data_IF_889962232242
#
_entry.id   IF_889962232242
#
_cell.length_a   1.000
_cell.length_b   1.000
_cell.length_c   1.000
_cell.angle_alpha   90.00
_cell.angle_beta   90.00
_cell.angle_gamma   90.00
#
_symmetry.space_group_name_H-M   'P 1'
#
loop_
_entity.id
_entity.type
_entity.pdbx_description
1 polymer ?
2 non-polymer ?
3 non-polymer ?
4 non-polymer ?
5 water ?
#
# COMPACT_ATOMS: atom_id res chain seq x y z
N UNK A 6 5.95 -36.20 -3.11
CA UNK A 6 7.26 -36.50 -3.70
C UNK A 6 7.73 -35.36 -4.60
N UNK A 7 7.65 -35.56 -5.91
CA UNK A 7 8.02 -34.52 -6.86
C UNK A 7 6.83 -33.61 -7.17
N UNK A 8 7.13 -32.36 -7.52
CA UNK A 8 6.09 -31.39 -7.88
C UNK A 8 5.42 -31.78 -9.20
N UNK A 9 6.22 -32.20 -10.16
CA UNK A 9 5.71 -32.60 -11.48
C UNK A 9 4.58 -33.63 -11.39
N UNK A 10 4.74 -34.60 -10.48
CA UNK A 10 3.70 -35.60 -10.25
C UNK A 10 2.41 -34.95 -9.74
N UNK A 11 2.54 -34.10 -8.73
CA UNK A 11 1.40 -33.40 -8.13
C UNK A 11 0.49 -32.75 -9.18
N UNK A 12 1.06 -31.95 -10.06
CA UNK A 12 0.31 -31.29 -11.13
C UNK A 12 -0.44 -32.31 -12.01
N UNK A 13 0.17 -33.46 -12.26
CA UNK A 13 -0.46 -34.52 -13.03
C UNK A 13 -1.69 -35.10 -12.32
N UNK A 14 -1.48 -35.67 -11.13
CA UNK A 14 -2.57 -36.27 -10.35
C UNK A 14 -3.55 -35.21 -9.84
N UNK A 15 -4.82 -35.29 -10.27
CA UNK A 15 -5.88 -34.35 -9.90
C UNK A 15 -6.15 -34.27 -8.39
N UNK A 16 -5.93 -35.35 -7.64
CA UNK A 16 -6.21 -35.33 -6.20
C UNK A 16 -5.06 -34.68 -5.40
N UNK A 17 -3.82 -35.00 -5.75
CA UNK A 17 -2.67 -34.34 -5.14
C UNK A 17 -2.71 -32.85 -5.46
N UNK A 18 -3.05 -32.54 -6.71
CA UNK A 18 -3.05 -31.17 -7.21
C UNK A 18 -4.17 -30.31 -6.64
N UNK A 19 -5.37 -30.87 -6.49
CA UNK A 19 -6.48 -30.12 -5.93
C UNK A 19 -6.30 -29.83 -4.44
N UNK A 20 -5.61 -30.71 -3.73
CA UNK A 20 -5.24 -30.48 -2.35
C UNK A 20 -4.25 -29.31 -2.29
N UNK A 21 -3.40 -29.22 -3.30
CA UNK A 21 -2.45 -28.12 -3.40
C UNK A 21 -3.17 -26.80 -3.71
N UNK A 22 -4.15 -26.85 -4.61
CA UNK A 22 -4.92 -25.66 -5.01
C UNK A 22 -5.84 -25.20 -3.88
N UNK A 23 -6.45 -26.15 -3.18
CA UNK A 23 -7.40 -25.84 -2.11
C UNK A 23 -6.76 -25.44 -0.78
N UNK A 24 -5.75 -26.18 -0.32
CA UNK A 24 -5.08 -25.86 0.94
C UNK A 24 -4.31 -24.55 0.88
N UNK A 25 -4.10 -24.04 -0.34
CA UNK A 25 -3.38 -22.78 -0.53
C UNK A 25 -4.26 -21.65 -1.07
N UNK A 26 -5.54 -21.93 -1.27
CA UNK A 26 -6.50 -20.94 -1.77
C UNK A 26 -6.07 -20.24 -3.06
N UNK A 27 -5.58 -21.03 -4.01
CA UNK A 27 -4.98 -20.49 -5.24
C UNK A 27 -6.04 -19.96 -6.22
N UNK A 28 -7.31 -20.25 -5.95
CA UNK A 28 -8.41 -19.78 -6.79
C UNK A 28 -9.04 -18.53 -6.17
N UNK A 29 -8.65 -18.22 -4.94
CA UNK A 29 -9.27 -17.11 -4.21
C UNK A 29 -8.54 -15.78 -4.37
N UNK A 30 -9.32 -14.71 -4.54
CA UNK A 30 -8.76 -13.37 -4.50
C UNK A 30 -8.36 -13.07 -3.07
N UNK A 31 -7.54 -12.03 -2.89
CA UNK A 31 -7.06 -11.68 -1.57
C UNK A 31 -7.74 -10.43 -1.02
N UNK A 32 -8.27 -10.53 0.20
CA UNK A 32 -8.91 -9.39 0.86
C UNK A 32 -7.93 -8.70 1.79
N UNK A 33 -7.76 -7.39 1.63
CA UNK A 33 -6.86 -6.63 2.48
C UNK A 33 -7.64 -5.90 3.58
N UNK A 34 -7.20 -6.05 4.83
CA UNK A 34 -7.89 -5.46 5.97
C UNK A 34 -7.01 -5.21 7.18
N UNK A 35 -7.62 -4.86 8.31
CA UNK A 35 -6.89 -4.51 9.53
C UNK A 35 -6.01 -5.65 10.06
N UNK A 36 -6.43 -6.89 9.81
CA UNK A 36 -5.67 -8.05 10.25
C UNK A 36 -4.67 -8.51 9.19
N UNK A 37 -4.82 -8.00 7.97
CA UNK A 37 -3.91 -8.32 6.89
C UNK A 37 -4.58 -8.98 5.70
N UNK A 38 -3.80 -9.72 4.89
CA UNK A 38 -4.30 -10.40 3.69
C UNK A 38 -5.07 -11.66 4.04
N UNK A 39 -6.34 -11.71 3.64
CA UNK A 39 -7.20 -12.86 3.93
C UNK A 39 -7.82 -13.40 2.65
N UNK A 40 -7.75 -14.73 2.45
CA UNK A 40 -8.34 -15.32 1.25
C UNK A 40 -9.86 -15.11 1.24
N UNK A 41 -10.43 -14.83 0.07
CA UNK A 41 -11.88 -14.75 -0.05
C UNK A 41 -12.48 -16.11 0.27
N UNK A 42 -13.76 -16.15 0.64
CA UNK A 42 -14.44 -17.41 0.84
C UNK A 42 -14.98 -17.90 -0.49
N UNK A 43 -15.00 -17.00 -1.46
CA UNK A 43 -15.45 -17.34 -2.81
C UNK A 43 -14.29 -17.51 -3.78
N UNK A 44 -14.48 -18.39 -4.75
CA UNK A 44 -13.48 -18.59 -5.79
C UNK A 44 -13.62 -17.51 -6.86
N UNK A 45 -12.49 -16.97 -7.31
CA UNK A 45 -12.48 -15.85 -8.24
C UNK A 45 -12.32 -16.33 -9.70
N UNK A 46 -11.54 -17.38 -9.89
CA UNK A 46 -11.31 -17.94 -11.22
C UNK A 46 -11.89 -19.34 -11.34
N UNK A 47 -12.07 -19.81 -12.58
CA UNK A 47 -12.50 -21.18 -12.83
C UNK A 47 -11.33 -22.11 -12.52
N UNK A 48 -11.60 -23.21 -11.82
CA UNK A 48 -10.55 -24.16 -11.45
C UNK A 48 -10.02 -24.91 -12.66
N UNK A 49 -8.70 -24.80 -12.91
CA UNK A 49 -8.06 -25.51 -14.02
C UNK A 49 -7.69 -26.95 -13.62
N UNK A 50 -7.63 -27.85 -14.60
CA UNK A 50 -7.26 -29.23 -14.33
C UNK A 50 -5.75 -29.40 -14.22
N UNK A 51 -5.01 -28.37 -14.63
CA UNK A 51 -3.55 -28.41 -14.57
C UNK A 51 -2.98 -27.02 -14.30
N UNK A 52 -1.82 -26.97 -13.66
CA UNK A 52 -1.20 -25.70 -13.33
C UNK A 52 0.11 -25.49 -14.08
N UNK A 53 0.36 -24.25 -14.47
CA UNK A 53 1.67 -23.89 -15.01
C UNK A 53 2.66 -23.89 -13.87
N UNK A 54 3.74 -24.66 -14.01
CA UNK A 54 4.73 -24.77 -12.95
C UNK A 54 6.15 -24.66 -13.48
N UNK A 55 7.06 -24.22 -12.61
CA UNK A 55 8.49 -24.18 -12.90
C UNK A 55 9.21 -24.81 -11.72
N UNK A 56 9.84 -25.96 -11.94
CA UNK A 56 10.55 -26.64 -10.85
C UNK A 56 11.79 -25.87 -10.37
N UNK A 57 11.95 -25.79 -9.05
CA UNK A 57 13.17 -25.28 -8.43
C UNK A 57 13.35 -25.79 -7.00
N UNK A 58 14.32 -26.68 -6.82
CA UNK A 58 14.67 -27.21 -5.51
C UNK A 58 15.73 -26.35 -4.82
N UNK A 59 16.24 -25.37 -5.54
CA UNK A 59 17.31 -24.51 -5.03
C UNK A 59 16.87 -23.65 -3.84
N UNK A 60 17.37 -24.00 -2.66
CA UNK A 60 17.12 -23.19 -1.48
C UNK A 60 17.95 -21.91 -1.55
N UNK A 61 17.32 -20.78 -1.24
CA UNK A 61 18.02 -19.50 -1.21
C UNK A 61 17.55 -18.65 -0.01
N UNK A 62 18.25 -17.54 0.21
CA UNK A 62 17.78 -16.53 1.15
C UNK A 62 17.49 -15.26 0.37
N UNK A 63 16.27 -14.77 0.47
CA UNK A 63 15.88 -13.51 -0.16
C UNK A 63 15.56 -12.48 0.92
N UNK A 64 15.69 -11.20 0.58
CA UNK A 64 15.39 -10.14 1.53
C UNK A 64 14.61 -9.01 0.85
N UNK A 65 13.55 -8.56 1.52
CA UNK A 65 12.74 -7.45 1.02
C UNK A 65 12.81 -6.27 1.99
N UNK A 66 13.16 -5.10 1.47
CA UNK A 66 13.17 -3.87 2.27
C UNK A 66 12.05 -2.95 1.78
N UNK A 67 11.28 -2.40 2.72
CA UNK A 67 10.08 -1.66 2.36
C UNK A 67 9.90 -0.39 3.19
N UNK A 68 9.75 0.74 2.50
CA UNK A 68 9.53 2.03 3.16
C UNK A 68 8.05 2.40 3.22
N UNK A 69 7.22 1.65 2.51
CA UNK A 69 5.78 1.93 2.48
C UNK A 69 5.10 1.49 3.78
N UNK A 70 4.39 2.40 4.42
CA UNK A 70 3.66 2.09 5.64
C UNK A 70 2.46 1.18 5.30
N UNK A 71 1.92 0.53 6.32
CA UNK A 71 0.70 -0.30 6.20
C UNK A 71 0.93 -1.62 5.46
N UNK A 72 2.20 -1.94 5.17
CA UNK A 72 2.54 -3.12 4.40
C UNK A 72 3.11 -4.26 5.25
N UNK A 73 3.16 -4.06 6.56
CA UNK A 73 3.84 -5.00 7.46
C UNK A 73 3.31 -6.43 7.42
N UNK A 74 1.98 -6.59 7.30
CA UNK A 74 1.39 -7.93 7.26
C UNK A 74 1.70 -8.64 5.93
N UNK A 75 1.93 -7.84 4.89
CA UNK A 75 2.30 -8.38 3.58
C UNK A 75 3.75 -8.84 3.59
N UNK A 76 4.60 -8.05 4.25
CA UNK A 76 5.99 -8.41 4.47
C UNK A 76 6.07 -9.72 5.26
N UNK A 77 5.23 -9.85 6.28
CA UNK A 77 5.21 -11.06 7.11
C UNK A 77 4.60 -12.24 6.36
N UNK A 78 3.85 -11.93 5.29
CA UNK A 78 3.27 -12.96 4.44
C UNK A 78 4.18 -13.26 3.26
N UNK A 79 5.43 -12.78 3.35
CA UNK A 79 6.45 -13.03 2.35
C UNK A 79 6.08 -12.58 0.92
N UNK A 80 5.40 -11.44 0.83
CA UNK A 80 5.21 -10.76 -0.45
C UNK A 80 6.55 -10.14 -0.85
N UNK A 81 6.93 -10.22 -2.12
CA UNK A 81 8.10 -9.48 -2.58
C UNK A 81 7.74 -8.02 -2.82
N UNK A 82 8.72 -7.22 -3.22
CA UNK A 82 8.52 -5.79 -3.42
C UNK A 82 7.44 -5.51 -4.47
N UNK A 83 7.51 -6.21 -5.58
CA UNK A 83 6.54 -6.04 -6.67
C UNK A 83 5.12 -6.37 -6.21
N UNK A 84 4.98 -7.45 -5.44
CA UNK A 84 3.69 -7.86 -4.92
C UNK A 84 3.16 -6.87 -3.88
N UNK A 85 4.06 -6.37 -3.03
CA UNK A 85 3.70 -5.32 -2.07
C UNK A 85 3.23 -4.07 -2.82
N UNK A 86 3.96 -3.72 -3.89
CA UNK A 86 3.65 -2.55 -4.71
C UNK A 86 2.22 -2.57 -5.25
N UNK A 87 1.84 -3.64 -5.93
CA UNK A 87 0.50 -3.78 -6.47
C UNK A 87 -0.54 -3.76 -5.36
N UNK A 88 -0.20 -4.40 -4.24
CA UNK A 88 -1.14 -4.55 -3.13
C UNK A 88 -1.24 -3.32 -2.23
N UNK A 89 -0.23 -2.45 -2.28
CA UNK A 89 -0.13 -1.30 -1.39
C UNK A 89 -1.37 -0.39 -1.27
N UNK A 90 -1.93 0.07 -2.41
CA UNK A 90 -3.08 0.98 -2.29
C UNK A 90 -4.26 0.35 -1.56
N UNK A 91 -4.57 -0.91 -1.90
CA UNK A 91 -5.69 -1.62 -1.29
C UNK A 91 -5.55 -1.74 0.23
N UNK A 92 -4.43 -2.28 0.69
CA UNK A 92 -4.24 -2.48 2.13
C UNK A 92 -4.08 -1.16 2.88
N UNK A 93 -3.50 -0.16 2.22
CA UNK A 93 -3.40 1.17 2.81
C UNK A 93 -4.79 1.74 3.04
N UNK A 94 -5.65 1.59 2.03
CA UNK A 94 -7.01 2.11 2.09
C UNK A 94 -7.87 1.40 3.13
N UNK A 95 -7.58 0.13 3.38
CA UNK A 95 -8.39 -0.68 4.30
C UNK A 95 -7.74 -0.93 5.66
N UNK A 96 -6.69 -0.19 5.97
CA UNK A 96 -6.00 -0.35 7.26
C UNK A 96 -6.72 0.38 8.39
N UNK A 97 -6.46 -0.02 9.62
CA UNK A 97 -6.99 0.68 10.79
C UNK A 97 -5.98 1.75 11.21
N UNK A 98 -6.31 3.00 10.92
CA UNK A 98 -5.39 4.10 11.20
C UNK A 98 -5.33 4.43 12.69
N UNK A 99 -4.16 4.85 13.16
CA UNK A 99 -3.96 5.26 14.55
C UNK A 99 -2.85 6.30 14.65
N UNK A 100 -2.87 7.07 15.73
CA UNK A 100 -1.89 8.14 15.93
C UNK A 100 -0.66 7.61 16.67
N UNK A 101 -0.76 6.37 17.17
CA UNK A 101 0.28 5.77 17.99
C UNK A 101 0.94 4.54 17.37
N UNK A 102 1.19 4.61 16.06
CA UNK A 102 1.92 3.55 15.39
C UNK A 102 3.41 3.69 15.62
N UNK A 103 4.10 2.57 15.84
CA UNK A 103 5.54 2.57 16.01
C UNK A 103 6.25 2.98 14.72
N UNK A 104 5.62 2.72 13.58
CA UNK A 104 6.09 3.23 12.30
C UNK A 104 5.95 4.75 12.29
N UNK A 105 7.06 5.45 12.14
CA UNK A 105 7.02 6.91 12.13
C UNK A 105 7.87 7.54 11.03
N UNK A 106 7.23 8.37 10.22
CA UNK A 106 7.92 9.21 9.26
C UNK A 106 7.72 10.69 9.61
N UNK A 107 8.78 11.30 10.15
CA UNK A 107 8.74 12.70 10.56
C UNK A 107 9.79 13.51 9.83
N UNK A 108 10.01 14.74 10.28
CA UNK A 108 11.04 15.61 9.69
C UNK A 108 12.42 15.17 10.14
N UNK A 109 12.48 14.42 11.24
CA UNK A 109 13.73 14.00 11.84
C UNK A 109 13.93 12.50 11.76
N UNK A 110 12.84 11.76 11.66
CA UNK A 110 12.90 10.30 11.69
C UNK A 110 12.22 9.63 10.50
N UNK A 111 12.62 8.38 10.25
CA UNK A 111 12.13 7.63 9.11
C UNK A 111 12.08 6.15 9.49
N UNK A 112 11.06 5.45 9.03
CA UNK A 112 10.90 4.04 9.35
C UNK A 112 10.86 3.19 8.09
N UNK A 113 11.16 1.91 8.24
CA UNK A 113 11.13 0.97 7.14
C UNK A 113 10.98 -0.45 7.66
N UNK A 114 10.41 -1.31 6.83
CA UNK A 114 10.29 -2.73 7.18
C UNK A 114 11.34 -3.53 6.43
N UNK A 115 11.92 -4.52 7.10
CA UNK A 115 12.86 -5.42 6.46
C UNK A 115 12.48 -6.86 6.79
N UNK A 116 12.36 -7.68 5.76
CA UNK A 116 12.00 -9.09 5.94
C UNK A 116 13.00 -9.96 5.20
N UNK A 117 13.47 -11.01 5.86
CA UNK A 117 14.38 -11.96 5.25
C UNK A 117 13.75 -13.34 5.27
N UNK A 118 13.77 -14.04 4.13
CA UNK A 118 13.15 -15.35 4.05
C UNK A 118 14.11 -16.43 3.56
N UNK A 119 14.25 -17.49 4.34
CA UNK A 119 15.06 -18.64 3.93
C UNK A 119 14.13 -19.64 3.27
N UNK A 120 14.13 -19.63 1.94
CA UNK A 120 13.19 -20.43 1.17
C UNK A 120 13.64 -21.89 1.03
N UNK A 121 12.70 -22.81 1.07
CA UNK A 121 12.95 -24.20 0.72
C UNK A 121 11.89 -24.59 -0.32
N UNK A 122 12.12 -24.18 -1.58
CA UNK A 122 11.08 -24.28 -2.60
C UNK A 122 11.04 -25.64 -3.28
N UNK A 123 9.96 -25.89 -4.02
CA UNK A 123 9.84 -27.06 -4.88
C UNK A 123 9.58 -26.55 -6.27
N UNK A 124 9.15 -25.29 -6.34
CA UNK A 124 8.92 -24.62 -7.61
C UNK A 124 8.04 -23.38 -7.50
N UNK A 125 7.57 -22.90 -8.65
CA UNK A 125 6.72 -21.70 -8.70
C UNK A 125 5.50 -21.99 -9.57
N UNK A 126 4.33 -21.57 -9.10
CA UNK A 126 3.09 -21.74 -9.87
C UNK A 126 2.62 -20.41 -10.42
N UNK A 127 2.37 -20.35 -11.73
CA UNK A 127 1.94 -19.11 -12.36
C UNK A 127 0.52 -19.22 -12.89
N UNK A 128 -0.29 -18.20 -12.62
CA UNK A 128 -1.60 -18.09 -13.24
C UNK A 128 -1.52 -17.05 -14.35
N UNK A 129 -1.66 -17.48 -15.59
CA UNK A 129 -1.55 -16.57 -16.72
C UNK A 129 -2.66 -15.53 -16.68
N UNK A 130 -2.28 -14.28 -16.89
CA UNK A 130 -3.17 -13.12 -16.95
C UNK A 130 -3.91 -13.25 -18.30
N UNK A 131 -4.86 -12.34 -18.64
CA UNK A 131 -5.64 -12.66 -19.85
C UNK A 131 -4.82 -12.80 -21.13
N UNK A 132 -3.75 -12.03 -21.23
CA UNK A 132 -2.87 -12.12 -22.38
C UNK A 132 -2.21 -13.51 -22.47
N UNK A 133 -2.94 -14.43 -23.09
CA UNK A 133 -2.53 -15.83 -23.23
C UNK A 133 -1.14 -15.99 -23.85
N UNK A 134 -0.41 -17.04 -23.47
CA UNK A 134 -0.89 -18.02 -22.51
C UNK A 134 0.17 -19.02 -22.11
N UNK A 137 -3.50 -21.44 -21.38
CA UNK A 137 -3.24 -21.50 -19.95
C UNK A 137 -4.00 -20.39 -19.22
N UNK A 138 -4.47 -19.42 -19.99
CA UNK A 138 -5.18 -18.25 -19.46
C UNK A 138 -6.29 -18.62 -18.48
N UNK A 139 -6.41 -17.84 -17.42
CA UNK A 139 -7.45 -18.06 -16.41
C UNK A 139 -8.78 -17.48 -16.89
N UNK A 140 -9.87 -17.99 -16.33
CA UNK A 140 -11.20 -17.48 -16.64
C UNK A 140 -11.86 -16.99 -15.35
N UNK A 141 -12.39 -15.77 -15.35
CA UNK A 141 -13.09 -15.27 -14.18
C UNK A 141 -14.33 -16.13 -13.91
N UNK A 142 -14.60 -16.38 -12.63
CA UNK A 142 -15.76 -17.18 -12.23
C UNK A 142 -17.04 -16.59 -12.80
N UNK A 143 -17.95 -17.45 -13.27
CA UNK A 143 -19.25 -17.01 -13.80
C UNK A 143 -19.99 -16.15 -12.77
N UNK A 144 -19.92 -16.55 -11.50
CA UNK A 144 -20.52 -15.79 -10.42
C UNK A 144 -19.89 -14.41 -10.30
N UNK A 145 -18.57 -14.33 -10.44
CA UNK A 145 -17.88 -13.05 -10.34
C UNK A 145 -18.25 -12.14 -11.52
N UNK A 146 -18.05 -12.63 -12.73
CA UNK A 146 -18.39 -11.86 -13.93
C UNK A 146 -19.87 -11.53 -13.97
N UNK A 147 -20.67 -12.30 -13.23
CA UNK A 147 -22.09 -11.98 -13.06
C UNK A 147 -22.23 -10.74 -12.18
N UNK A 148 -21.53 -10.76 -11.04
CA UNK A 148 -21.57 -9.64 -10.11
C UNK A 148 -21.14 -8.34 -10.75
N UNK A 149 -20.13 -8.42 -11.61
CA UNK A 149 -19.67 -7.26 -12.38
C UNK A 149 -20.79 -6.72 -13.26
N UNK A 150 -21.35 -7.59 -14.11
CA UNK A 150 -22.43 -7.20 -15.01
C UNK A 150 -23.59 -6.58 -14.23
N UNK A 151 -23.97 -7.22 -13.12
CA UNK A 151 -25.05 -6.72 -12.29
C UNK A 151 -24.78 -5.32 -11.76
N UNK A 152 -23.57 -5.12 -11.23
CA UNK A 152 -23.13 -3.82 -10.74
C UNK A 152 -23.17 -2.74 -11.82
N UNK A 153 -22.60 -3.05 -12.99
CA UNK A 153 -22.61 -2.11 -14.10
C UNK A 153 -24.03 -1.88 -14.64
N UNK A 154 -24.95 -2.76 -14.29
CA UNK A 154 -26.33 -2.66 -14.75
C UNK A 154 -27.19 -1.78 -13.84
N UNK A 155 -26.65 -1.40 -12.69
CA UNK A 155 -27.34 -0.48 -11.78
C UNK A 155 -27.62 0.86 -12.46
N UNK A 156 -28.66 1.56 -12.04
CA UNK A 156 -29.11 2.78 -12.71
C UNK A 156 -28.28 4.03 -12.41
N UNK A 157 -27.97 4.26 -11.14
CA UNK A 157 -27.21 5.44 -10.76
C UNK A 157 -25.74 5.11 -10.44
N UNK A 158 -24.87 6.11 -10.56
CA UNK A 158 -23.45 5.93 -10.33
C UNK A 158 -23.11 5.38 -8.96
N UNK A 159 -23.73 5.93 -7.93
CA UNK A 159 -23.50 5.50 -6.55
C UNK A 159 -23.82 4.02 -6.38
N UNK A 160 -25.01 3.62 -6.81
CA UNK A 160 -25.45 2.23 -6.75
C UNK A 160 -24.48 1.29 -7.48
N UNK A 161 -23.97 1.75 -8.62
CA UNK A 161 -22.97 0.99 -9.37
C UNK A 161 -21.71 0.80 -8.52
N UNK A 162 -21.19 1.91 -8.00
CA UNK A 162 -19.96 1.90 -7.21
C UNK A 162 -20.13 1.09 -5.92
N UNK A 163 -21.24 1.32 -5.22
CA UNK A 163 -21.55 0.62 -3.99
C UNK A 163 -21.60 -0.90 -4.19
N UNK A 164 -22.13 -1.32 -5.34
CA UNK A 164 -22.18 -2.74 -5.69
C UNK A 164 -20.79 -3.29 -5.97
N UNK A 165 -19.96 -2.50 -6.66
CA UNK A 165 -18.59 -2.90 -6.96
C UNK A 165 -17.79 -3.11 -5.68
N UNK A 166 -17.98 -2.22 -4.71
CA UNK A 166 -17.31 -2.32 -3.43
C UNK A 166 -17.65 -3.62 -2.70
N UNK A 167 -18.94 -3.94 -2.64
CA UNK A 167 -19.39 -5.20 -2.06
C UNK A 167 -18.76 -6.38 -2.79
N UNK A 168 -18.74 -6.32 -4.12
CA UNK A 168 -18.14 -7.37 -4.95
C UNK A 168 -16.69 -7.58 -4.60
N UNK A 169 -15.94 -6.49 -4.46
CA UNK A 169 -14.51 -6.57 -4.17
C UNK A 169 -14.24 -6.84 -2.68
N UNK A 170 -15.12 -6.36 -1.80
CA UNK A 170 -15.03 -6.70 -0.39
C UNK A 170 -15.22 -8.21 -0.19
N UNK A 171 -16.00 -8.81 -1.08
CA UNK A 171 -16.29 -10.24 -1.02
C UNK A 171 -15.23 -11.09 -1.72
N UNK A 172 -14.82 -10.67 -2.91
CA UNK A 172 -13.88 -11.45 -3.71
C UNK A 172 -12.42 -11.12 -3.44
N UNK A 173 -12.15 -9.87 -3.05
CA UNK A 173 -10.78 -9.44 -2.81
C UNK A 173 -10.37 -8.36 -3.79
N UNK A 174 -9.29 -7.67 -3.49
CA UNK A 174 -8.81 -6.59 -4.35
C UNK A 174 -7.66 -7.03 -5.25
N UNK A 175 -6.93 -8.06 -4.82
CA UNK A 175 -5.83 -8.60 -5.64
C UNK A 175 -5.88 -10.12 -5.74
N UNK A 176 -5.22 -10.66 -6.75
CA UNK A 176 -5.11 -12.11 -6.94
C UNK A 176 -3.66 -12.51 -7.21
N UNK A 177 -3.19 -13.53 -6.51
CA UNK A 177 -1.80 -13.95 -6.62
C UNK A 177 -1.57 -14.75 -7.91
N UNK A 178 -0.86 -14.13 -8.85
CA UNK A 178 -0.67 -14.70 -10.18
C UNK A 178 0.63 -15.51 -10.30
N UNK A 179 1.54 -15.30 -9.36
CA UNK A 179 2.77 -16.10 -9.26
C UNK A 179 3.11 -16.33 -7.81
N UNK A 180 3.17 -17.60 -7.41
CA UNK A 180 3.54 -17.97 -6.05
C UNK A 180 4.58 -19.08 -6.03
N UNK A 181 5.50 -19.02 -5.07
CA UNK A 181 6.42 -20.12 -4.82
C UNK A 181 5.84 -21.00 -3.72
N UNK A 182 6.06 -22.30 -3.82
CA UNK A 182 5.57 -23.24 -2.80
C UNK A 182 6.69 -24.09 -2.20
N UNK A 183 6.45 -24.63 -1.02
CA UNK A 183 7.45 -25.41 -0.31
C UNK A 183 7.43 -25.14 1.18
N UNK A 184 8.60 -24.89 1.75
CA UNK A 184 8.71 -24.47 3.14
C UNK A 184 9.51 -23.19 3.24
N UNK A 185 9.29 -22.42 4.30
CA UNK A 185 10.02 -21.18 4.51
C UNK A 185 10.20 -20.82 5.98
N UNK A 186 11.40 -20.39 6.32
CA UNK A 186 11.69 -19.81 7.63
C UNK A 186 11.97 -18.33 7.38
N UNK A 187 11.15 -17.46 7.97
CA UNK A 187 11.29 -16.02 7.69
C UNK A 187 11.41 -15.19 8.96
N UNK A 188 12.20 -14.12 8.89
CA UNK A 188 12.30 -13.16 9.98
C UNK A 188 11.83 -11.80 9.48
N UNK A 189 11.16 -11.05 10.36
CA UNK A 189 10.62 -9.77 9.98
C UNK A 189 10.86 -8.74 11.07
N UNK A 190 11.29 -7.54 10.68
CA UNK A 190 11.56 -6.48 11.65
C UNK A 190 11.20 -5.13 11.07
N UNK A 191 11.03 -4.15 11.96
CA UNK A 191 10.87 -2.76 11.55
C UNK A 191 12.03 -1.98 12.12
N UNK A 192 12.51 -1.00 11.37
CA UNK A 192 13.54 -0.09 11.91
C UNK A 192 13.14 1.37 11.76
N UNK A 193 13.31 2.12 12.84
CA UNK A 193 13.10 3.57 12.82
C UNK A 193 14.46 4.23 13.06
N UNK A 194 14.84 5.16 12.18
CA UNK A 194 16.16 5.77 12.25
C UNK A 194 16.13 7.27 11.92
N UNK A 195 17.13 8.00 12.40
CA UNK A 195 17.25 9.42 12.09
C UNK A 195 17.58 9.63 10.62
N UNK A 196 17.03 10.69 10.03
CA UNK A 196 17.29 11.02 8.63
C UNK A 196 18.74 11.46 8.43
N UNK A 197 19.42 11.77 9.53
CA UNK A 197 20.81 12.19 9.50
C UNK A 197 21.75 11.02 9.26
N UNK A 198 21.22 9.80 9.33
CA UNK A 198 22.01 8.61 9.06
C UNK A 198 22.07 8.31 7.57
N UNK A 199 23.07 7.52 7.16
CA UNK A 199 23.16 7.06 5.78
C UNK A 199 22.13 5.95 5.53
N UNK A 200 21.15 6.24 4.67
CA UNK A 200 20.08 5.29 4.37
C UNK A 200 20.60 3.95 3.87
N UNK A 201 21.57 4.00 2.96
CA UNK A 201 22.18 2.80 2.41
C UNK A 201 22.80 1.96 3.52
N UNK A 202 23.52 2.62 4.42
CA UNK A 202 24.18 1.95 5.54
C UNK A 202 23.17 1.25 6.44
N UNK A 203 22.09 1.94 6.80
CA UNK A 203 21.05 1.37 7.66
C UNK A 203 20.42 0.14 7.01
N UNK A 204 20.08 0.26 5.73
CA UNK A 204 19.43 -0.82 4.99
C UNK A 204 20.31 -2.06 4.83
N UNK A 205 21.59 -1.85 4.54
CA UNK A 205 22.51 -2.97 4.43
C UNK A 205 22.80 -3.61 5.80
N UNK A 206 22.91 -2.77 6.83
CA UNK A 206 23.18 -3.25 8.18
C UNK A 206 22.06 -4.13 8.71
N UNK A 207 20.81 -3.69 8.52
CA UNK A 207 19.65 -4.46 8.94
C UNK A 207 19.49 -5.73 8.11
N UNK A 208 19.69 -5.61 6.80
CA UNK A 208 19.58 -6.75 5.89
C UNK A 208 20.60 -7.85 6.23
N UNK A 209 21.82 -7.46 6.55
CA UNK A 209 22.87 -8.40 6.89
C UNK A 209 22.55 -9.11 8.21
N UNK A 210 22.05 -8.36 9.18
CA UNK A 210 21.73 -8.91 10.48
C UNK A 210 20.56 -9.88 10.40
N UNK A 211 19.59 -9.54 9.55
CA UNK A 211 18.38 -10.36 9.42
C UNK A 211 18.65 -11.61 8.58
N UNK A 212 19.46 -11.48 7.53
CA UNK A 212 19.85 -12.64 6.71
C UNK A 212 20.71 -13.61 7.51
N UNK A 213 21.60 -13.06 8.33
CA UNK A 213 22.43 -13.88 9.19
C UNK A 213 21.60 -14.67 10.19
N UNK A 214 20.53 -14.05 10.68
CA UNK A 214 19.65 -14.69 11.65
C UNK A 214 18.92 -15.89 11.05
N UNK A 215 18.37 -15.71 9.85
CA UNK A 215 17.64 -16.79 9.18
C UNK A 215 18.56 -17.86 8.59
N UNK A 216 19.77 -17.46 8.20
CA UNK A 216 20.75 -18.43 7.70
C UNK A 216 21.16 -19.38 8.81
N UNK A 217 21.39 -18.85 10.00
CA UNK A 217 21.75 -19.67 11.14
C UNK A 217 20.60 -20.58 11.53
N UNK A 218 19.39 -20.05 11.42
CA UNK A 218 18.17 -20.81 11.71
C UNK A 218 18.04 -21.99 10.75
N UNK A 219 17.95 -21.71 9.45
CA UNK A 219 17.76 -22.75 8.45
C UNK A 219 19.00 -23.57 8.15
N UNK A 220 20.15 -23.08 8.60
CA UNK A 220 21.40 -23.81 8.45
C UNK A 220 21.62 -24.80 9.58
N UNK A 221 20.89 -24.63 10.67
CA UNK A 221 21.03 -25.50 11.82
C UNK A 221 22.21 -25.16 12.72
N UNK A 222 22.54 -23.87 12.82
CA UNK A 222 23.63 -23.43 13.67
C UNK A 222 23.13 -22.70 14.92
N UNK A 223 21.83 -22.41 14.95
CA UNK A 223 21.23 -21.74 16.10
C UNK A 223 20.19 -22.65 16.73
N UNK A 224 19.75 -22.30 17.93
CA UNK A 224 18.68 -23.05 18.58
C UNK A 224 17.44 -23.04 17.72
N UNK A 225 16.98 -24.24 17.34
CA UNK A 225 15.78 -24.36 16.53
C UNK A 225 14.58 -23.81 17.27
N UNK A 226 13.57 -23.37 16.51
CA UNK A 226 12.40 -22.73 17.09
C UNK A 226 11.32 -22.54 16.03
N UNK A 227 10.07 -22.45 16.46
CA UNK A 227 8.98 -22.16 15.55
C UNK A 227 8.66 -20.68 15.49
N UNK A 228 7.39 -20.35 15.29
CA UNK A 228 6.96 -18.95 15.33
C UNK A 228 7.13 -18.37 16.72
N UNK A 229 7.83 -17.24 16.79
CA UNK A 229 8.06 -16.55 18.07
C UNK A 229 8.63 -15.17 17.78
N UNK A 230 8.84 -14.39 18.84
CA UNK A 230 9.47 -13.09 18.70
C UNK A 230 10.79 -13.10 19.43
N UNK A 231 11.68 -12.20 19.04
CA UNK A 231 12.99 -12.14 19.65
C UNK A 231 13.69 -10.82 19.37
N UNK A 232 15.00 -10.80 19.62
CA UNK A 232 15.78 -9.60 19.40
C UNK A 232 17.11 -10.00 18.78
N UNK A 233 17.54 -9.26 17.75
CA UNK A 233 18.89 -9.44 17.22
C UNK A 233 19.66 -8.13 17.30
N UNK A 234 20.99 -8.23 17.22
CA UNK A 234 21.85 -7.06 17.27
C UNK A 234 22.71 -7.00 16.02
N UNK A 235 22.68 -5.87 15.32
CA UNK A 235 23.44 -5.71 14.07
C UNK A 235 24.92 -5.48 14.32
N UNK A 236 25.72 -5.53 13.26
CA UNK A 236 27.15 -5.27 13.34
C UNK A 236 27.40 -3.85 13.82
N UNK A 237 26.43 -2.97 13.56
CA UNK A 237 26.50 -1.58 13.99
C UNK A 237 25.77 -1.37 15.32
N UNK A 238 25.49 -2.46 16.02
CA UNK A 238 24.84 -2.43 17.33
C UNK A 238 23.42 -1.84 17.33
N UNK A 239 22.67 -2.09 16.27
CA UNK A 239 21.25 -1.73 16.25
C UNK A 239 20.44 -2.87 16.86
N UNK A 240 19.64 -2.58 17.88
CA UNK A 240 18.79 -3.58 18.49
C UNK A 240 17.45 -3.67 17.76
N UNK A 241 17.18 -4.84 17.19
CA UNK A 241 15.98 -5.04 16.39
C UNK A 241 15.04 -6.04 17.04
N UNK A 242 13.75 -5.72 17.05
CA UNK A 242 12.73 -6.66 17.47
C UNK A 242 12.32 -7.48 16.26
N UNK A 243 12.49 -8.80 16.35
CA UNK A 243 12.29 -9.67 15.20
C UNK A 243 11.11 -10.62 15.38
N UNK A 244 10.34 -10.80 14.32
CA UNK A 244 9.24 -11.76 14.33
C UNK A 244 9.57 -12.93 13.41
N UNK A 245 9.73 -14.11 13.98
CA UNK A 245 10.03 -15.31 13.20
C UNK A 245 8.76 -16.04 12.80
N UNK A 246 8.65 -16.37 11.52
CA UNK A 246 7.45 -17.03 10.99
C UNK A 246 7.82 -18.26 10.15
N UNK A 247 7.07 -19.34 10.34
CA UNK A 247 7.27 -20.56 9.56
C UNK A 247 6.05 -20.84 8.70
N UNK A 248 6.28 -21.15 7.42
CA UNK A 248 5.18 -21.57 6.55
C UNK A 248 5.54 -22.82 5.75
N UNK A 249 4.58 -23.73 5.64
CA UNK A 249 4.82 -24.98 4.93
C UNK A 249 5.60 -25.98 5.76
N UNK A 250 5.64 -27.22 5.28
CA UNK A 250 6.33 -28.28 6.01
C UNK A 250 5.62 -28.71 7.28
N UNK A 251 6.25 -29.58 8.06
CA UNK A 251 5.63 -30.08 9.29
C UNK A 251 6.00 -29.24 10.50
N UNK A 252 5.04 -28.46 11.01
CA UNK A 252 5.28 -27.56 12.14
C UNK A 252 5.51 -28.30 13.46
N UNK A 253 5.09 -29.57 13.52
CA UNK A 253 5.34 -30.38 14.72
C UNK A 253 6.82 -30.71 14.83
N UNK A 254 7.55 -30.57 13.73
CA UNK A 254 8.97 -30.92 13.69
C UNK A 254 9.91 -29.70 13.66
N UNK A 255 9.33 -28.51 13.72
CA UNK A 255 10.10 -27.26 13.60
C UNK A 255 11.20 -27.11 14.66
N UNK A 256 10.95 -27.60 15.88
CA UNK A 256 11.91 -27.51 16.96
C UNK A 256 13.23 -28.23 16.62
N UNK A 257 13.15 -29.18 15.70
CA UNK A 257 14.34 -29.77 15.11
C UNK A 257 14.45 -29.39 13.62
N UNK A 258 15.28 -28.39 13.33
CA UNK A 258 15.34 -27.76 12.01
C UNK A 258 15.53 -28.71 10.83
N UNK A 259 16.47 -29.65 10.95
CA UNK A 259 16.77 -30.58 9.86
C UNK A 259 15.60 -31.52 9.52
N UNK A 260 14.89 -31.97 10.55
CA UNK A 260 13.69 -32.78 10.34
C UNK A 260 12.63 -31.95 9.64
N UNK A 261 12.51 -30.69 10.06
CA UNK A 261 11.59 -29.73 9.44
C UNK A 261 11.89 -29.61 7.95
N UNK A 262 13.16 -29.42 7.62
CA UNK A 262 13.61 -29.29 6.24
C UNK A 262 13.28 -30.53 5.41
N UNK A 263 13.41 -31.71 6.03
CA UNK A 263 13.10 -32.96 5.35
C UNK A 263 11.61 -33.02 4.97
N UNK A 264 10.75 -32.57 5.88
CA UNK A 264 9.32 -32.55 5.65
C UNK A 264 8.92 -31.67 4.47
N UNK A 265 9.79 -30.71 4.12
CA UNK A 265 9.56 -29.83 2.97
C UNK A 265 9.37 -30.62 1.67
N UNK A 266 10.03 -31.78 1.57
CA UNK A 266 9.90 -32.64 0.39
C UNK A 266 8.57 -33.40 0.35
N UNK A 267 7.77 -33.29 1.40
CA UNK A 267 6.47 -33.95 1.45
C UNK A 267 5.36 -33.01 0.94
N UNK A 268 4.76 -33.35 -0.20
CA UNK A 268 3.76 -32.50 -0.85
C UNK A 268 2.60 -32.07 0.04
N UNK A 269 2.22 -32.94 0.97
CA UNK A 269 1.15 -32.68 1.92
C UNK A 269 1.41 -31.44 2.77
N UNK A 270 2.68 -31.07 2.90
CA UNK A 270 3.09 -30.00 3.78
C UNK A 270 3.61 -28.77 3.03
N UNK A 271 3.41 -28.75 1.72
CA UNK A 271 3.78 -27.59 0.90
C UNK A 271 2.77 -26.46 1.05
N UNK A 272 3.27 -25.25 1.25
CA UNK A 272 2.43 -24.06 1.30
C UNK A 272 3.08 -22.94 0.49
N UNK A 273 2.38 -21.83 0.30
CA UNK A 273 2.95 -20.65 -0.36
C UNK A 273 4.06 -20.08 0.53
N UNK A 274 5.26 -19.92 -0.04
CA UNK A 274 6.42 -19.49 0.72
C UNK A 274 6.87 -18.11 0.28
N UNK A 275 6.39 -17.69 -0.88
CA UNK A 275 6.61 -16.35 -1.38
C UNK A 275 5.50 -15.96 -2.35
N UNK A 276 4.96 -14.77 -2.17
CA UNK A 276 4.09 -14.17 -3.19
C UNK A 276 4.98 -13.33 -4.11
N UNK A 277 5.13 -13.80 -5.34
CA UNK A 277 6.12 -13.27 -6.29
C UNK A 277 5.52 -12.26 -7.26
N UNK A 278 4.26 -12.48 -7.62
CA UNK A 278 3.53 -11.54 -8.48
C UNK A 278 2.08 -11.45 -8.04
N UNK A 279 1.54 -10.24 -8.10
CA UNK A 279 0.17 -9.97 -7.70
C UNK A 279 -0.49 -9.12 -8.79
N UNK A 280 -1.71 -9.49 -9.18
CA UNK A 280 -2.45 -8.72 -10.16
C UNK A 280 -3.75 -8.20 -9.53
N UNK A 281 -4.00 -6.90 -9.66
CA UNK A 281 -5.27 -6.33 -9.25
C UNK A 281 -6.39 -7.09 -9.97
N UNK A 282 -7.42 -7.49 -9.21
CA UNK A 282 -8.51 -8.30 -9.76
C UNK A 282 -9.18 -7.65 -10.97
N UNK A 283 -9.36 -6.33 -10.92
CA UNK A 283 -10.02 -5.62 -12.00
C UNK A 283 -9.27 -5.73 -13.33
N UNK A 284 -7.94 -5.90 -13.24
CA UNK A 284 -7.10 -6.01 -14.42
C UNK A 284 -7.21 -7.38 -15.09
N UNK A 285 -7.90 -8.31 -14.44
CA UNK A 285 -8.17 -9.61 -15.03
C UNK A 285 -9.35 -9.52 -15.99
N UNK A 286 -10.05 -8.38 -15.95
CA UNK A 286 -11.21 -8.14 -16.81
C UNK A 286 -10.78 -7.73 -18.21
N UNK A 287 -11.56 -8.15 -19.22
CA UNK A 287 -11.35 -7.70 -20.60
C UNK A 287 -11.87 -6.28 -20.78
N UNK A 288 -11.27 -5.53 -21.69
CA UNK A 288 -11.81 -4.22 -22.07
C UNK A 288 -13.11 -4.42 -22.82
N UNK A 289 -14.02 -3.42 -22.78
CA UNK A 289 -13.91 -2.17 -22.06
C UNK A 289 -14.52 -2.25 -20.66
N UNK A 290 -14.85 -3.45 -20.22
CA UNK A 290 -15.39 -3.67 -18.87
C UNK A 290 -14.36 -3.27 -17.82
N UNK A 291 -13.10 -3.64 -18.06
CA UNK A 291 -12.00 -3.31 -17.17
C UNK A 291 -11.95 -1.81 -16.90
N UNK A 292 -12.06 -1.01 -17.95
CA UNK A 292 -12.00 0.44 -17.82
C UNK A 292 -13.20 1.05 -17.13
N UNK A 293 -14.39 0.53 -17.42
CA UNK A 293 -15.61 1.00 -16.77
C UNK A 293 -15.52 0.82 -15.26
N UNK A 294 -15.14 -0.38 -14.83
CA UNK A 294 -15.01 -0.70 -13.40
C UNK A 294 -13.98 0.22 -12.71
N UNK A 295 -12.79 0.32 -13.30
CA UNK A 295 -11.71 1.12 -12.73
C UNK A 295 -12.09 2.60 -12.61
N UNK A 296 -12.75 3.14 -13.62
CA UNK A 296 -13.26 4.52 -13.55
C UNK A 296 -14.21 4.67 -12.38
N UNK A 297 -15.13 3.73 -12.24
CA UNK A 297 -16.11 3.74 -11.15
C UNK A 297 -15.45 3.56 -9.78
N UNK A 298 -14.36 2.80 -9.75
CA UNK A 298 -13.66 2.51 -8.51
C UNK A 298 -12.95 3.73 -7.93
N UNK A 299 -12.62 4.69 -8.80
CA UNK A 299 -11.98 5.93 -8.38
C UNK A 299 -12.79 6.64 -7.28
N UNK A 300 -12.14 6.90 -6.14
CA UNK A 300 -12.81 7.44 -4.94
C UNK A 300 -13.22 8.89 -5.08
N UNK A 301 -12.63 9.61 -6.04
CA UNK A 301 -12.90 11.04 -6.19
C UNK A 301 -13.28 11.46 -7.61
N UNK A 302 -14.26 12.36 -7.71
CA UNK A 302 -14.52 13.07 -8.95
C UNK A 302 -13.62 14.29 -8.95
N UNK A 303 -13.24 14.76 -10.15
CA UNK A 303 -12.37 15.93 -10.23
C UNK A 303 -12.97 17.02 -11.09
N UNK A 304 -12.69 18.27 -10.73
CA UNK A 304 -13.18 19.41 -11.50
C UNK A 304 -12.18 20.56 -11.42
N UNK A 305 -11.68 20.99 -12.57
CA UNK A 305 -10.75 22.11 -12.62
C UNK A 305 -11.53 23.43 -12.61
N UNK A 306 -11.21 24.29 -11.65
CA UNK A 306 -11.90 25.58 -11.55
C UNK A 306 -10.90 26.73 -11.52
N UNK A 307 -11.39 27.93 -11.81
CA UNK A 307 -10.55 29.12 -11.80
C UNK A 307 -10.16 29.49 -10.37
N UNK A 308 -9.16 30.36 -10.24
CA UNK A 308 -8.64 30.72 -8.92
C UNK A 308 -8.66 32.22 -8.67
N UNK A 309 -8.30 32.59 -7.45
CA UNK A 309 -8.20 33.99 -7.07
C UNK A 309 -7.02 34.16 -6.12
N UNK A 310 -6.24 35.22 -6.30
CA UNK A 310 -5.09 35.47 -5.41
C UNK A 310 -5.56 35.79 -3.99
N UNK A 311 -4.79 35.34 -2.99
CA UNK A 311 -5.10 35.65 -1.61
C UNK A 311 -4.37 36.93 -1.18
N UNK A 312 -5.11 37.88 -0.57
CA UNK A 312 -4.52 39.13 -0.08
C UNK A 312 -3.87 38.95 1.29
N UNK A 313 -2.85 39.76 1.60
CA UNK A 313 -2.13 39.64 2.85
C UNK A 313 -0.81 38.91 2.68
N UNK A 314 -0.49 38.57 1.43
CA UNK A 314 0.70 37.79 1.12
C UNK A 314 1.65 38.56 0.21
N UNK A 315 1.92 39.80 0.55
CA UNK A 315 2.79 40.66 -0.26
C UNK A 315 4.26 40.46 0.11
N UNK A 316 4.52 40.02 1.33
CA UNK A 316 5.88 39.73 1.79
C UNK A 316 6.41 38.42 1.22
N UNK A 317 5.50 37.60 0.70
CA UNK A 317 5.87 36.29 0.16
C UNK A 317 6.45 36.38 -1.25
N UNK A 318 7.42 35.50 -1.56
CA UNK A 318 8.15 35.46 -2.83
C UNK A 318 7.25 35.09 -4.01
N UNK A 319 6.09 34.51 -3.71
CA UNK A 319 5.15 34.11 -4.76
C UNK A 319 3.71 34.46 -4.40
N UNK A 320 2.86 34.56 -5.41
CA UNK A 320 1.43 34.74 -5.16
C UNK A 320 0.84 33.42 -4.66
N UNK A 321 -0.19 33.52 -3.83
CA UNK A 321 -0.89 32.34 -3.33
C UNK A 321 -2.30 32.30 -3.93
N UNK A 322 -2.74 31.12 -4.37
CA UNK A 322 -4.04 31.02 -5.02
C UNK A 322 -4.97 29.99 -4.37
N UNK A 323 -6.27 30.30 -4.42
CA UNK A 323 -7.31 29.40 -3.95
C UNK A 323 -8.41 29.44 -5.00
N UNK A 324 -9.21 28.37 -5.09
CA UNK A 324 -10.30 28.36 -6.06
C UNK A 324 -11.24 29.55 -5.87
N UNK A 325 -11.82 30.04 -6.96
CA UNK A 325 -12.73 31.17 -6.88
C UNK A 325 -14.10 30.75 -6.38
N UNK A 326 -14.55 31.37 -5.30
CA UNK A 326 -15.87 31.10 -4.76
C UNK A 326 -16.95 31.46 -5.76
N UNK A 327 -18.12 30.85 -5.60
CA UNK A 327 -18.39 29.92 -4.52
C UNK A 327 -18.07 28.47 -4.92
N UNK A 328 -17.54 27.71 -3.97
CA UNK A 328 -17.25 26.29 -4.19
C UNK A 328 -18.56 25.52 -4.29
N UNK A 329 -18.84 24.90 -5.46
CA UNK A 329 -20.07 24.14 -5.68
C UNK A 329 -20.31 23.09 -4.59
N UNK A 330 -21.53 23.08 -4.04
CA UNK A 330 -21.87 22.24 -2.89
C UNK A 330 -21.52 20.76 -3.08
N UNK A 331 -20.84 20.18 -2.10
CA UNK A 331 -20.45 18.78 -2.16
C UNK A 331 -19.06 18.61 -2.73
N UNK A 332 -18.44 19.73 -3.09
CA UNK A 332 -17.07 19.69 -3.58
C UNK A 332 -16.12 20.31 -2.56
N UNK A 333 -14.85 19.93 -2.66
CA UNK A 333 -13.86 20.35 -1.67
C UNK A 333 -12.53 20.67 -2.35
N UNK A 334 -11.71 21.48 -1.68
CA UNK A 334 -10.39 21.82 -2.21
C UNK A 334 -9.30 21.25 -1.30
N UNK A 335 -8.06 21.29 -1.78
CA UNK A 335 -7.00 20.51 -1.15
C UNK A 335 -5.81 21.33 -0.61
N UNK A 336 -5.86 22.65 -0.78
CA UNK A 336 -4.83 23.50 -0.22
C UNK A 336 -4.38 24.64 -1.11
N UNK A 337 -3.70 25.62 -0.51
CA UNK A 337 -3.19 26.77 -1.24
C UNK A 337 -2.16 26.35 -2.28
N UNK A 338 -2.30 26.87 -3.50
CA UNK A 338 -1.38 26.55 -4.59
C UNK A 338 -0.68 27.79 -5.13
N UNK A 339 0.35 27.58 -5.95
CA UNK A 339 0.98 28.67 -6.68
C UNK A 339 0.50 28.66 -8.13
N UNK A 340 -0.49 27.81 -8.43
CA UNK A 340 -1.09 27.77 -9.76
C UNK A 340 -2.08 28.92 -9.92
N UNK A 341 -1.75 29.86 -10.81
CA UNK A 341 -2.57 31.04 -11.07
C UNK A 341 -3.66 30.78 -12.09
N UNK A 342 -3.61 29.60 -12.71
CA UNK A 342 -4.53 29.28 -13.80
C UNK A 342 -5.76 28.49 -13.34
N UNK A 343 -5.52 27.37 -12.67
CA UNK A 343 -6.60 26.47 -12.24
C UNK A 343 -6.31 25.85 -10.87
N UNK A 344 -7.36 25.48 -10.17
CA UNK A 344 -7.24 24.68 -8.94
C UNK A 344 -8.14 23.45 -9.04
N UNK A 345 -7.68 22.35 -8.47
CA UNK A 345 -8.45 21.10 -8.51
C UNK A 345 -9.45 21.01 -7.36
N UNK A 346 -10.71 20.75 -7.70
CA UNK A 346 -11.72 20.43 -6.71
C UNK A 346 -12.02 18.93 -6.77
N UNK A 347 -12.30 18.32 -5.62
CA UNK A 347 -12.62 16.89 -5.57
C UNK A 347 -13.94 16.62 -4.87
N UNK A 348 -14.58 15.51 -5.24
CA UNK A 348 -15.83 15.09 -4.64
C UNK A 348 -15.82 13.58 -4.49
N UNK A 349 -16.05 13.08 -3.26
CA UNK A 349 -16.06 11.65 -2.99
C UNK A 349 -17.18 10.93 -3.75
N UNK A 350 -16.87 9.75 -4.28
CA UNK A 350 -17.81 9.00 -5.09
C UNK A 350 -18.56 7.94 -4.26
N UNK A 351 -18.02 7.65 -3.08
CA UNK A 351 -18.63 6.66 -2.20
C UNK A 351 -19.18 7.31 -0.93
N UNK A 352 -20.41 6.93 -0.55
CA UNK A 352 -21.04 7.44 0.66
C UNK A 352 -20.27 6.99 1.90
N UNK A 353 -20.31 7.79 2.96
CA UNK A 353 -19.66 7.41 4.21
C UNK A 353 -20.44 6.29 4.89
N UNK A 354 -19.76 5.21 5.26
CA UNK A 354 -20.38 4.13 6.02
C UNK A 354 -19.45 3.71 7.15
N UNK A 355 -20.05 3.36 8.29
CA UNK A 355 -19.27 2.92 9.45
C UNK A 355 -18.34 1.76 9.11
N UNK A 356 -17.08 1.87 9.54
CA UNK A 356 -16.09 0.86 9.24
C UNK A 356 -15.33 1.11 7.95
N UNK A 357 -15.77 2.11 7.20
CA UNK A 357 -15.15 2.44 5.92
C UNK A 357 -14.30 3.71 6.01
N UNK A 358 -13.05 3.61 5.60
CA UNK A 358 -12.16 4.78 5.55
C UNK A 358 -12.53 5.71 4.40
N UNK A 359 -13.06 6.90 4.72
CA UNK A 359 -13.46 7.86 3.68
C UNK A 359 -12.27 8.38 2.89
N UNK A 360 -12.50 8.82 1.66
CA UNK A 360 -11.41 9.33 0.83
C UNK A 360 -10.86 10.63 1.39
N UNK A 361 -11.73 11.44 1.98
CA UNK A 361 -11.36 12.75 2.48
C UNK A 361 -11.59 12.85 3.98
N UNK A 362 -10.83 13.70 4.66
CA UNK A 362 -11.08 14.04 6.06
C UNK A 362 -11.19 15.55 6.22
N UNK A 363 -12.07 15.99 7.11
CA UNK A 363 -12.12 17.41 7.45
C UNK A 363 -10.94 17.72 8.37
N UNK A 364 -10.73 19.00 8.64
CA UNK A 364 -9.60 19.43 9.43
C UNK A 364 -10.05 20.27 10.63
N UNK A 365 -9.19 20.41 11.63
CA UNK A 365 -9.46 21.25 12.79
C UNK A 365 -8.19 21.99 13.18
N UNK A 366 -8.32 23.22 13.69
CA UNK A 366 -7.15 24.00 14.09
C UNK A 366 -6.44 23.32 15.26
N UNK A 367 -5.10 23.42 15.29
CA UNK A 367 -4.34 22.85 16.38
C UNK A 367 -4.61 23.52 17.72
N UNK A 368 -4.45 22.76 18.80
CA UNK A 368 -4.65 23.27 20.14
C UNK A 368 -3.51 24.18 20.59
N UNK A 369 -2.30 23.88 20.14
CA UNK A 369 -1.12 24.64 20.54
C UNK A 369 -1.02 26.00 19.88
N UNK A 370 0.17 26.59 19.95
CA UNK A 370 0.42 27.88 19.32
C UNK A 370 0.58 27.74 17.82
N UNK A 371 -0.54 27.43 17.15
CA UNK A 371 -0.56 27.28 15.69
C UNK A 371 -1.93 27.66 15.12
N UNK A 372 -1.93 28.12 13.87
CA UNK A 372 -3.17 28.39 13.15
C UNK A 372 -3.31 27.42 11.99
N UNK A 373 -2.51 26.36 12.03
CA UNK A 373 -2.51 25.35 10.98
C UNK A 373 -3.48 24.22 11.28
N UNK A 374 -4.12 23.68 10.23
CA UNK A 374 -5.10 22.60 10.39
C UNK A 374 -4.45 21.28 10.77
N UNK A 375 -5.21 20.43 11.43
CA UNK A 375 -4.78 19.07 11.73
C UNK A 375 -5.86 18.12 11.22
N UNK A 376 -5.45 16.99 10.66
CA UNK A 376 -6.41 16.02 10.14
C UNK A 376 -7.29 15.46 11.26
N UNK A 377 -8.61 15.46 11.05
CA UNK A 377 -9.52 14.87 12.03
C UNK A 377 -9.25 13.38 12.13
N UNK A 378 -9.07 12.74 10.98
CA UNK A 378 -8.81 11.32 10.91
C UNK A 378 -7.31 11.04 10.91
N UNK A 379 -6.85 10.19 11.83
CA UNK A 379 -5.43 9.85 12.00
C UNK A 379 -4.81 9.33 10.71
N UNK A 380 -3.55 9.68 10.47
CA UNK A 380 -2.76 9.18 9.35
C UNK A 380 -3.20 9.71 7.97
N UNK A 381 -4.26 10.50 7.94
CA UNK A 381 -4.63 11.18 6.70
C UNK A 381 -3.62 12.27 6.37
N UNK A 382 -3.54 12.68 5.11
CA UNK A 382 -2.53 13.63 4.67
C UNK A 382 -3.13 14.81 3.93
N UNK A 383 -2.54 15.99 4.10
CA UNK A 383 -2.90 17.12 3.24
C UNK A 383 -1.68 17.65 2.48
N UNK A 384 -1.92 18.53 1.51
CA UNK A 384 -0.92 18.86 0.51
C UNK A 384 -0.21 20.20 0.73
N UNK A 385 -0.92 21.15 1.35
CA UNK A 385 -0.39 22.51 1.50
C UNK A 385 -0.45 23.00 2.94
N UNK A 386 0.50 23.84 3.32
CA UNK A 386 0.40 24.57 4.58
C UNK A 386 -0.69 25.61 4.42
N UNK A 387 -1.33 26.01 5.52
CA UNK A 387 -2.41 26.99 5.42
C UNK A 387 -1.87 28.41 5.64
N UNK A 388 -2.02 29.25 4.62
CA UNK A 388 -1.55 30.63 4.70
C UNK A 388 -2.60 31.55 5.32
N UNK A 389 -2.56 31.67 6.65
CA UNK A 389 -3.52 32.45 7.40
C UNK A 389 -3.86 31.73 8.69
N UNK A 390 -5.09 31.90 9.16
CA UNK A 390 -5.57 31.18 10.34
C UNK A 390 -6.71 30.23 9.99
N UNK A 391 -6.49 28.93 10.17
CA UNK A 391 -7.50 27.93 9.84
C UNK A 391 -8.59 27.83 10.91
N UNK A 392 -9.83 27.68 10.43
CA UNK A 392 -10.97 27.34 11.27
C UNK A 392 -11.92 26.47 10.47
N UNK A 393 -12.32 25.35 11.05
CA UNK A 393 -13.16 24.38 10.34
C UNK A 393 -14.55 24.93 10.05
N UNK A 394 -14.99 25.88 10.87
CA UNK A 394 -16.34 26.42 10.76
C UNK A 394 -16.41 27.66 9.87
N UNK A 395 -15.26 28.20 9.49
CA UNK A 395 -15.22 29.39 8.65
C UNK A 395 -14.58 29.12 7.29
N UNK A 396 -15.14 29.71 6.21
CA UNK A 396 -14.57 29.59 4.87
C UNK A 396 -13.21 30.28 4.82
N UNK A 397 -12.30 29.79 3.96
CA UNK A 397 -12.50 28.64 3.07
C UNK A 397 -12.04 27.33 3.72
N UNK A 398 -11.58 27.40 4.96
CA UNK A 398 -11.11 26.21 5.65
C UNK A 398 -12.20 25.17 5.85
N UNK A 399 -13.45 25.64 5.82
CA UNK A 399 -14.60 24.78 6.01
C UNK A 399 -14.79 23.76 4.89
N UNK A 400 -14.28 24.09 3.71
CA UNK A 400 -14.39 23.22 2.54
C UNK A 400 -13.05 22.61 2.16
N UNK A 401 -12.04 22.84 3.00
CA UNK A 401 -10.72 22.25 2.80
C UNK A 401 -10.69 20.83 3.38
N UNK A 402 -10.05 19.91 2.66
CA UNK A 402 -10.05 18.50 3.07
C UNK A 402 -8.67 17.86 3.00
N UNK A 403 -8.42 16.91 3.91
CA UNK A 403 -7.21 16.10 3.86
C UNK A 403 -7.48 14.82 3.11
N UNK A 404 -6.45 14.00 2.88
CA UNK A 404 -6.58 12.83 2.02
C UNK A 404 -6.22 11.52 2.70
N UNK A 405 -6.93 10.45 2.34
CA UNK A 405 -6.60 9.10 2.79
C UNK A 405 -5.24 8.72 2.20
N UNK A 406 -4.36 8.08 3.01
CA UNK A 406 -2.96 7.85 2.64
C UNK A 406 -2.74 7.16 1.29
N UNK A 407 -3.69 6.36 0.83
CA UNK A 407 -3.54 5.69 -0.46
C UNK A 407 -3.59 6.68 -1.65
N UNK A 408 -4.15 7.86 -1.40
CA UNK A 408 -4.31 8.86 -2.44
C UNK A 408 -3.03 9.64 -2.78
N UNK A 409 -2.05 9.61 -1.87
CA UNK A 409 -0.87 10.46 -2.05
C UNK A 409 0.46 9.72 -2.19
N UNK A 410 1.40 10.39 -2.87
CA UNK A 410 2.76 9.93 -3.01
C UNK A 410 3.64 11.05 -2.50
N UNK A 411 4.93 10.76 -2.22
CA UNK A 411 5.81 11.87 -1.85
C UNK A 411 5.99 12.83 -3.03
N UNK A 412 6.04 14.13 -2.75
CA UNK A 412 6.29 15.11 -3.78
C UNK A 412 7.73 15.61 -3.69
N UNK A 413 8.04 16.68 -4.42
CA UNK A 413 9.35 17.30 -4.30
C UNK A 413 9.23 18.81 -4.18
N UNK A 414 10.13 19.41 -3.41
CA UNK A 414 10.09 20.85 -3.15
C UNK A 414 10.87 21.64 -4.19
N UNK A 415 10.28 22.74 -4.66
CA UNK A 415 11.03 23.75 -5.39
C UNK A 415 10.98 25.01 -4.55
N UNK A 416 12.09 25.35 -3.92
CA UNK A 416 12.08 26.44 -2.95
C UNK A 416 12.22 27.81 -3.61
N UNK A 417 11.41 28.76 -3.15
CA UNK A 417 11.48 30.13 -3.60
C UNK A 417 11.60 31.03 -2.38
N UNK A 418 12.34 32.13 -2.53
CA UNK A 418 12.53 33.06 -1.42
C UNK A 418 13.95 33.56 -1.26
N UNK A 419 14.08 34.80 -0.79
CA UNK A 419 15.39 35.41 -0.57
C UNK A 419 15.67 35.42 0.93
N UNK A 420 14.60 35.20 1.71
CA UNK A 420 14.71 35.05 3.16
C UNK A 420 13.89 33.85 3.62
N UNK A 421 14.43 33.08 4.56
CA UNK A 421 13.76 31.91 5.13
C UNK A 421 12.34 32.22 5.60
N UNK A 422 12.21 33.30 6.37
CA UNK A 422 10.95 33.67 7.02
C UNK A 422 9.82 33.87 6.02
N UNK A 423 10.16 34.20 4.77
CA UNK A 423 9.16 34.33 3.72
C UNK A 423 9.26 33.18 2.73
N UNK A 424 10.39 32.47 2.76
CA UNK A 424 10.63 31.36 1.83
C UNK A 424 9.54 30.30 1.84
N UNK A 425 9.18 29.83 0.65
CA UNK A 425 8.16 28.78 0.50
C UNK A 425 8.66 27.65 -0.40
N UNK A 426 8.10 26.45 -0.17
CA UNK A 426 8.33 25.33 -1.06
C UNK A 426 7.13 25.23 -2.01
N UNK A 427 7.40 25.00 -3.29
CA UNK A 427 6.33 24.66 -4.22
C UNK A 427 6.46 23.17 -4.53
N UNK A 428 5.44 22.39 -4.18
CA UNK A 428 5.49 20.94 -4.35
C UNK A 428 5.17 20.53 -5.78
N UNK A 429 6.07 19.77 -6.39
CA UNK A 429 5.85 19.25 -7.73
C UNK A 429 5.84 17.73 -7.64
N UNK A 430 5.31 17.06 -8.67
CA UNK A 430 5.45 15.59 -8.69
C UNK A 430 6.93 15.23 -8.75
N UNK A 431 7.31 14.07 -8.21
CA UNK A 431 8.69 13.63 -8.29
C UNK A 431 9.10 13.47 -9.75
N UNK A 432 10.31 13.92 -10.10
CA UNK A 432 10.74 13.90 -11.50
C UNK A 432 11.68 12.76 -11.86
N UNK A 433 11.45 11.58 -11.29
CA UNK A 433 12.13 10.38 -11.75
C UNK A 433 11.53 9.98 -13.11
N UNK A 434 12.38 9.59 -14.06
CA UNK A 434 12.00 9.41 -15.47
C UNK A 434 10.89 8.39 -15.73
N UNK A 435 10.82 7.33 -14.93
CA UNK A 435 9.82 6.28 -15.15
C UNK A 435 9.01 6.01 -13.89
N UNK A 436 8.17 6.97 -13.48
CA UNK A 436 7.40 6.83 -12.24
C UNK A 436 6.35 5.73 -12.38
N UNK A 437 6.12 4.98 -11.31
CA UNK A 437 5.10 3.93 -11.32
C UNK A 437 3.71 4.53 -11.20
N UNK A 438 3.57 5.45 -10.25
CA UNK A 438 2.32 6.19 -10.11
C UNK A 438 2.50 7.65 -10.49
N UNK A 439 1.74 8.09 -11.48
CA UNK A 439 1.78 9.47 -11.94
C UNK A 439 0.96 10.35 -11.00
N UNK A 440 1.48 11.54 -10.71
CA UNK A 440 0.82 12.43 -9.77
C UNK A 440 0.45 13.75 -10.43
N UNK A 441 -0.60 14.40 -9.91
CA UNK A 441 -0.98 15.73 -10.38
C UNK A 441 0.11 16.73 -10.03
N UNK A 442 0.34 17.69 -10.92
CA UNK A 442 1.11 18.87 -10.57
C UNK A 442 0.12 19.91 -10.09
N UNK A 443 0.10 20.14 -8.78
CA UNK A 443 -0.86 21.07 -8.19
C UNK A 443 -0.17 22.31 -7.64
N UNK A 444 1.16 22.32 -7.68
CA UNK A 444 1.97 23.42 -7.15
C UNK A 444 1.55 23.75 -5.72
N UNK A 445 1.31 22.71 -4.94
CA UNK A 445 0.91 22.85 -3.54
C UNK A 445 1.95 23.67 -2.79
N UNK A 446 1.49 24.68 -2.05
CA UNK A 446 2.41 25.61 -1.40
C UNK A 446 2.71 25.21 0.04
N UNK A 447 3.99 25.14 0.38
CA UNK A 447 4.42 24.77 1.73
C UNK A 447 5.41 25.82 2.28
N UNK A 448 5.06 26.40 3.43
CA UNK A 448 5.90 27.41 4.08
C UNK A 448 7.14 26.74 4.66
N UNK A 449 8.33 27.28 4.36
CA UNK A 449 9.59 26.69 4.80
C UNK A 449 9.81 26.72 6.31
N UNK A 450 9.61 27.88 6.92
CA UNK A 450 9.67 28.01 8.38
C UNK A 450 8.36 28.50 8.97
N UNK A 451 7.75 27.68 9.82
CA UNK A 451 6.51 28.06 10.50
C UNK A 451 6.72 28.48 11.95
N UNK A 452 6.05 29.57 12.36
CA UNK A 452 5.97 29.93 13.78
C UNK A 452 4.61 29.52 14.37
N UNK A 453 4.59 28.86 15.52
CA UNK A 453 5.77 28.35 16.19
C UNK A 453 5.44 26.92 16.59
N UNK A 454 6.44 26.15 17.01
CA UNK A 454 6.31 24.71 17.29
C UNK A 454 5.00 24.34 17.97
N UNK A 455 4.42 23.24 17.52
CA UNK A 455 3.03 22.89 17.82
C UNK A 455 2.33 22.80 16.48
N UNK A 456 3.09 23.16 15.44
CA UNK A 456 2.64 23.03 14.07
C UNK A 456 2.67 21.56 13.65
N UNK A 457 1.72 21.15 12.79
CA UNK A 457 1.67 19.76 12.34
C UNK A 457 2.83 19.43 11.42
N UNK A 458 3.16 18.14 11.25
CA UNK A 458 4.24 17.77 10.33
C UNK A 458 4.05 18.36 8.93
N UNK A 459 5.17 18.74 8.31
CA UNK A 459 5.19 19.47 7.04
C UNK A 459 4.84 18.58 5.86
N UNK A 460 3.84 18.98 5.06
CA UNK A 460 3.49 18.16 3.89
C UNK A 460 4.56 18.18 2.78
N UNK A 461 4.76 17.03 2.16
CA UNK A 461 5.51 16.93 0.91
C UNK A 461 4.86 15.80 0.13
N UNK A 462 3.61 16.02 -0.28
CA UNK A 462 2.83 14.99 -0.93
C UNK A 462 2.23 15.43 -2.25
N UNK A 463 1.98 14.47 -3.15
CA UNK A 463 1.33 14.74 -4.42
C UNK A 463 0.15 13.80 -4.61
N UNK A 464 -0.90 14.27 -5.28
CA UNK A 464 -2.11 13.47 -5.47
C UNK A 464 -2.01 12.53 -6.67
N UNK A 465 -2.33 11.25 -6.46
CA UNK A 465 -2.33 10.28 -7.54
C UNK A 465 -3.43 10.59 -8.56
N UNK A 466 -3.07 10.61 -9.85
CA UNK A 466 -4.06 10.84 -10.90
C UNK A 466 -5.05 9.67 -11.00
N UNK A 467 -4.61 8.48 -10.58
CA UNK A 467 -5.42 7.26 -10.70
C UNK A 467 -6.65 7.27 -9.77
N UNK A 468 -6.70 8.25 -8.87
CA UNK A 468 -7.75 8.34 -7.86
C UNK A 468 -8.84 9.33 -8.23
N UNK A 469 -8.61 10.11 -9.27
CA UNK A 469 -9.52 11.19 -9.63
C UNK A 469 -10.20 10.95 -10.99
N UNK A 470 -11.53 10.94 -10.99
CA UNK A 470 -12.30 10.71 -12.21
C UNK A 470 -12.75 12.03 -12.84
N UNK A 471 -12.45 12.23 -14.11
CA UNK A 471 -12.84 13.46 -14.81
C UNK A 471 -13.99 13.23 -15.78
N UNK A 472 -14.88 14.22 -15.89
CA UNK A 472 -16.02 14.17 -16.80
C UNK A 472 -16.92 12.98 -16.52
X LIG B 1 7.47 -6.19 13.38
X LIG B 1 7.27 -6.89 12.12
X LIG B 1 8.89 -5.88 13.53
X LIG B 1 6.71 -4.95 13.36
X LIG B 1 7.04 -7.03 14.49
X LIG C 1 12.49 -8.59 -3.56
X LIG C 1 11.79 -8.73 -4.83
X LIG C 1 13.61 -7.66 -3.72
X LIG C 1 11.58 -8.06 -2.55
X LIG C 1 13.01 -9.89 -3.14
X LIG D 1 0.33 -11.97 9.24
X LIG E 1 -9.40 -4.12 -7.72
X LIG E 1 -8.73 -3.63 -8.85
X LIG E 1 -9.11 -3.21 -6.54
X LIG E 1 -8.58 -1.98 -7.01
X LIG E 1 -10.40 -2.93 -5.76
X LIG E 1 -10.22 -1.80 -4.95
X LIG F 1 1.42 -22.89 7.17
X LIG G 1 -3.84 19.82 18.13
X LIG H 1 11.77 15.54 -1.75
X LIG I 1 0.06 16.69 6.97
X LIG J 1 -2.48 -21.27 -15.49
#
# INVERSE_FOLDING_TARGET
MSQAGDTLNDVIQDPTRRNKLINDNNLLKGIIMGRDGPVPSSRELIVRPDTLRAIINNRATIETTTMEAEFTETLMESNYNSASVKVSAPCITANSEYSESSSFKNTETEKSMYTSSRYLFPQGRIDFTTPDSGFDDVIKLSPQFTSGVQAALAKATGTEKREALQNLFQEYGCVFRTKVHIGGVLSAHTMETFSRSENETEVKQDVKAGLEGAVKGWGGGATAGHGNTQGTITTSQNRKLNVKYIVNGGDYTKIQNTEEWVASTNQSEHWRVIEVTEVTAVADLLPQPIRGQVKDLLKPLLGKWVDVEKVPGLESLPVSVYRPKGAIPAGWFWLGDTADASKALLVKPTLPARSGRNPALTSLHQGSGMTEQPFVDLPQYQYLSTYFGSFAHDTPPGSTLRGLRPDHVLPGRYEMHGDTISTAVYVTRPVDVPFPEDEAFDLKSLVRVKLPGSGNPPKPRSALKKSMVLFDSGEK
SO4 S O1 O2 O3 O4
SO4 S O1 O2 O3 O4
CL CL
GOL C1 O1 C2 O2 C3 O3
CL CL
CL CL
CL CL
CL CL
CL CL
#
